data_IF_998013751156
#
_entry.id   IF_998013751156
#
_cell.length_a   1.000
_cell.length_b   1.000
_cell.length_c   1.000
_cell.angle_alpha   90.00
_cell.angle_beta   90.00
_cell.angle_gamma   90.00
#
_symmetry.space_group_name_H-M   'P 1'
#
loop_
_entity.id
_entity.type
_entity.pdbx_description
1 polymer ?
#
# COMPACT_ATOMS: atom_id res chain seq x y z
N UNK A 1 -12.20 2.02 -1.64
CA UNK A 1 -10.97 2.20 -2.23
C UNK A 1 -10.79 1.56 -3.72
N UNK A 2 -10.33 2.60 -4.15
CA UNK A 2 -10.41 2.37 -5.89
C UNK A 2 -8.69 1.92 -6.13
N UNK A 3 -8.33 1.46 -6.73
CA UNK A 3 -7.66 0.24 -7.37
C UNK A 3 -7.08 1.79 -8.23
N UNK A 4 -5.39 1.45 -8.98
CA UNK A 4 -4.98 2.56 -10.07
C UNK A 4 -3.95 1.61 -10.32
N UNK A 5 -3.43 1.48 -11.31
CA UNK A 5 -2.05 1.16 -12.08
C UNK A 5 -1.10 2.07 -11.96
N UNK A 6 0.08 2.12 -10.89
CA UNK A 6 1.13 2.94 -11.36
C UNK A 6 1.26 3.13 -12.63
N UNK A 7 1.38 4.36 -13.13
CA UNK A 7 2.05 5.08 -14.05
C UNK A 7 1.29 5.19 -15.46
N UNK A 8 -0.28 5.00 -15.05
CA UNK A 8 -1.32 4.90 -16.11
C UNK A 8 -1.88 6.13 -15.86
N UNK A 9 -2.88 6.72 -16.77
CA UNK A 9 -3.95 7.74 -16.48
C UNK A 9 -4.98 6.99 -15.71
N UNK A 10 -5.65 7.98 -15.14
CA UNK A 10 -6.65 7.49 -14.69
C UNK A 10 -7.50 8.91 -14.53
N UNK A 11 -9.07 8.63 -14.33
CA UNK A 11 -10.27 9.69 -13.74
C UNK A 11 -10.42 9.31 -12.32
N UNK A 12 -10.50 10.40 -11.94
CA UNK A 12 -11.62 10.56 -10.29
C UNK A 12 -12.97 10.85 -10.81
N UNK A 13 -13.61 10.57 -10.49
CA UNK A 13 -15.18 10.46 -10.74
C UNK A 13 -16.00 11.07 -9.20
N UNK A 14 -16.70 12.11 -9.40
CA UNK A 14 -17.42 12.50 -8.48
C UNK A 14 -19.17 12.93 -9.11
N UNK A 15 -20.21 12.30 -8.11
CA UNK A 15 -21.33 12.09 -8.63
C UNK A 15 -22.13 12.95 -7.34
N UNK A 16 -22.51 13.75 -7.74
CA UNK A 16 -23.48 15.33 -6.83
C UNK A 16 -24.89 14.46 -6.62
N UNK A 17 -25.26 14.71 -5.75
CA UNK A 17 -26.82 14.22 -5.06
C UNK A 17 -27.80 15.29 -4.32
N UNK A 18 -29.11 15.54 -5.20
CA UNK A 18 -29.86 16.12 -4.03
C UNK A 18 -30.92 15.63 -3.82
N UNK A 19 -31.49 15.40 -3.31
CA UNK A 19 -33.13 14.33 -2.68
C UNK A 19 -33.30 12.78 -3.92
N UNK A 20 -32.02 12.58 -3.84
CA UNK A 20 -32.08 11.50 -4.49
C UNK A 20 -31.58 11.66 -6.18
N UNK A 21 -31.69 12.79 -6.32
CA UNK A 21 -31.24 13.18 -7.91
C UNK A 21 -29.97 13.70 -8.28
N UNK A 22 -29.63 13.49 -9.54
CA UNK A 22 -28.16 14.16 -9.82
C UNK A 22 -28.53 15.49 -9.89
N UNK A 23 -27.53 16.05 -9.15
CA UNK A 23 -27.57 18.06 -9.38
C UNK A 23 -26.33 18.41 -9.48
N UNK A 24 -26.38 19.34 -10.27
CA UNK A 24 -25.00 20.07 -10.73
C UNK A 24 -24.52 20.91 -9.10
N UNK A 25 -23.10 21.15 -9.05
CA UNK A 25 -22.82 22.29 -8.09
C UNK A 25 -22.98 23.36 -8.75
N UNK A 26 -23.39 24.50 -7.46
CA UNK A 26 -23.78 26.05 -7.55
C UNK A 26 -22.61 26.64 -8.25
N UNK A 27 -21.72 25.89 -8.43
CA UNK A 27 -20.48 26.87 -9.11
C UNK A 27 -19.40 25.70 -9.10
N UNK A 28 -18.10 26.09 -9.43
CA UNK A 28 -17.12 25.17 -9.43
C UNK A 28 -16.83 24.34 -8.51
N UNK A 29 -16.57 22.85 -9.05
CA UNK A 29 -16.17 21.97 -8.55
C UNK A 29 -14.27 21.84 -8.30
N UNK A 30 -13.46 22.14 -7.13
CA UNK A 30 -12.18 21.43 -7.00
C UNK A 30 -11.89 20.54 -6.70
N UNK A 31 -10.61 20.06 -7.18
CA UNK A 31 -9.85 18.59 -6.72
C UNK A 31 -8.78 19.28 -5.71
N UNK A 32 -8.41 18.51 -4.55
CA UNK A 32 -7.16 18.53 -3.84
C UNK A 32 -6.43 16.94 -3.66
N UNK A 33 -5.69 16.78 -4.30
CA UNK A 33 -5.18 15.31 -4.21
C UNK A 33 -3.48 15.56 -3.25
N UNK A 34 -3.66 14.90 -2.15
CA UNK A 34 -2.60 14.40 -1.09
C UNK A 34 -2.56 13.06 -0.84
N UNK A 35 -0.98 12.82 -0.36
CA UNK A 35 -0.32 11.67 0.19
C UNK A 35 -1.34 11.28 1.23
N UNK A 36 -2.54 10.21 1.46
CA UNK A 36 -2.91 9.74 2.84
C UNK A 36 -2.19 9.79 3.74
N UNK A 37 -0.97 8.86 3.55
CA UNK A 37 -0.38 8.62 4.90
C UNK A 37 0.36 9.62 5.15
N UNK A 38 0.72 10.71 4.62
CA UNK A 38 1.40 12.05 4.35
C UNK A 38 0.82 13.14 4.07
N UNK A 39 -0.15 13.84 4.57
CA UNK A 39 -1.21 14.69 4.01
C UNK A 39 -0.34 16.10 3.32
N UNK A 40 0.75 16.16 4.10
CA UNK A 40 1.90 17.45 3.95
C UNK A 40 2.20 17.45 1.91
N UNK A 41 2.61 16.36 1.77
CA UNK A 41 2.60 16.05 0.70
C UNK A 41 1.76 15.99 -0.98
N UNK A 42 0.99 17.73 -0.80
CA UNK A 42 0.55 17.63 -1.70
C UNK A 42 0.34 17.72 -3.41
N UNK A 43 -0.07 17.00 -4.27
CA UNK A 43 0.52 16.61 -5.37
C UNK A 43 -0.67 17.52 -6.24
N UNK A 44 -2.36 17.77 -5.76
CA UNK A 44 -2.87 18.46 -6.48
C UNK A 44 -3.67 19.84 -5.62
N UNK A 45 -3.70 20.97 -5.80
CA UNK A 45 -3.93 21.87 -5.20
C UNK A 45 -5.07 22.61 -5.84
N UNK A 46 -6.33 22.28 -5.07
CA UNK A 46 -7.84 23.49 -5.66
C UNK A 46 -7.81 23.42 -7.42
N UNK A 47 -7.68 22.26 -8.34
CA UNK A 47 -7.46 22.04 -9.43
C UNK A 47 -9.23 22.23 -9.71
N UNK A 48 -9.41 22.55 -11.03
CA UNK A 48 -11.04 22.80 -11.79
C UNK A 48 -10.86 21.49 -11.91
N UNK A 49 -12.21 20.90 -12.34
CA UNK A 49 -12.99 19.58 -12.59
C UNK A 49 -13.42 20.02 -13.96
N UNK A 50 -13.33 18.87 -14.90
CA UNK A 50 -13.99 18.79 -16.14
C UNK A 50 -15.65 18.16 -15.35
N UNK A 51 -16.59 19.11 -15.72
CA UNK A 51 -17.98 19.08 -15.35
C UNK A 51 -19.01 18.45 -16.62
N UNK A 52 -19.71 17.17 -16.46
CA UNK A 52 -20.72 16.89 -17.29
C UNK A 52 -21.85 17.76 -17.30
N UNK A 53 -22.29 18.60 -18.04
CA UNK A 53 -23.55 19.51 -17.76
C UNK A 53 -24.58 19.10 -17.52
N UNK A 54 -25.09 17.94 -18.35
CA UNK A 54 -26.26 16.87 -18.58
C UNK A 54 -27.00 16.05 -17.37
N UNK A 55 -25.71 15.68 -16.38
CA UNK A 55 -25.84 14.76 -15.39
C UNK A 55 -25.51 14.92 -13.91
N UNK A 56 -24.45 15.92 -13.60
CA UNK A 56 -24.38 16.42 -12.46
C UNK A 56 -22.67 15.37 -11.95
N UNK A 57 -22.32 15.09 -12.70
CA UNK A 57 -20.78 14.52 -13.05
C UNK A 57 -19.87 15.51 -13.34
N UNK A 58 -18.94 15.16 -11.99
CA UNK A 58 -17.50 15.81 -12.29
C UNK A 58 -16.04 14.56 -12.47
N UNK A 59 -15.10 15.13 -13.01
CA UNK A 59 -14.25 14.45 -13.24
C UNK A 59 -13.17 15.23 -13.35
N UNK A 60 -11.79 14.33 -12.96
CA UNK A 60 -10.49 14.76 -12.80
C UNK A 60 -9.54 13.60 -13.56
N UNK A 61 -8.62 14.04 -14.18
CA UNK A 61 -7.57 13.32 -15.11
C UNK A 61 -6.41 13.10 -14.31
N UNK A 62 -5.98 12.14 -13.28
CA UNK A 62 -5.00 11.66 -12.79
C UNK A 62 -4.15 11.59 -13.46
N UNK A 63 -2.90 11.93 -14.22
CA UNK A 63 -1.64 11.67 -14.62
C UNK A 63 -0.72 11.00 -14.40
N UNK A 64 0.02 10.51 -15.41
CA UNK A 64 1.58 9.50 -15.03
C UNK A 64 2.00 10.21 -13.56
N UNK A 65 2.51 11.75 -13.83
CA UNK A 65 3.06 12.28 -12.81
C UNK A 65 2.44 11.98 -11.24
N UNK A 66 1.35 12.22 -10.89
CA UNK A 66 0.40 11.87 -9.57
C UNK A 66 0.36 10.82 -9.41
N UNK A 67 0.48 9.57 -10.49
CA UNK A 67 0.40 8.33 -10.09
C UNK A 67 1.50 7.37 -10.40
N UNK A 68 2.66 8.32 -9.92
CA UNK A 68 4.74 7.68 -10.16
C UNK A 68 4.46 6.92 -9.17
N UNK A 69 4.19 6.81 -7.86
CA UNK A 69 4.68 5.86 -6.74
C UNK A 69 3.56 5.33 -6.19
N UNK A 70 3.87 3.98 -6.18
CA UNK A 70 2.61 2.95 -5.20
C UNK A 70 2.65 3.85 -3.98
N UNK A 71 1.12 4.59 -3.56
CA UNK A 71 1.12 5.13 -2.66
C UNK A 71 -0.96 4.76 -2.59
N UNK A 72 -1.29 5.61 -0.86
CA UNK A 72 -3.11 5.74 -1.39
C UNK A 72 -2.67 7.49 -1.43
N UNK A 73 -3.77 8.24 -2.70
CA UNK A 73 -4.22 8.88 -2.77
C UNK A 73 -5.20 9.39 -2.12
N UNK A 74 -5.42 10.57 -1.22
CA UNK A 74 -6.74 10.99 -0.47
C UNK A 74 -6.98 12.29 -1.98
N UNK A 75 -7.84 12.05 -2.81
CA UNK A 75 -9.03 12.70 -2.92
C UNK A 75 -9.93 13.70 -2.32
N UNK A 76 -9.92 14.94 -2.39
CA UNK A 76 -10.79 15.70 -1.37
C UNK A 76 -11.50 17.00 -2.49
N UNK A 77 -12.72 16.71 -3.03
CA UNK A 77 -14.17 17.04 -3.87
C UNK A 77 -14.44 18.23 -3.19
N UNK A 78 -14.39 19.65 -3.30
CA UNK A 78 -15.05 20.51 -2.51
C UNK A 78 -15.65 21.43 -3.54
N UNK A 79 -16.70 21.63 -3.34
CA UNK A 79 -18.20 22.10 -4.08
C UNK A 79 -19.06 22.79 -3.12
N UNK A 80 -20.40 23.06 -3.70
CA UNK A 80 -21.24 23.88 -3.36
C UNK A 80 -22.98 23.10 -3.83
N UNK A 81 -23.53 22.91 -3.00
CA UNK A 81 -25.34 23.22 -3.52
C UNK A 81 -26.20 23.38 -2.21
N UNK A 82 -27.21 24.17 -3.03
CA UNK A 82 -27.93 24.87 -2.50
C UNK A 82 -27.50 25.91 -1.66
N UNK A 83 -26.55 26.58 -1.95
CA UNK A 83 -25.23 27.59 -1.45
C UNK A 83 -24.95 26.97 -0.12
N UNK A 84 -24.27 25.75 0.39
CA UNK A 84 -24.07 24.58 1.45
C UNK A 84 -22.76 24.31 0.77
N UNK A 85 -21.74 25.10 1.41
CA UNK A 85 -20.06 24.60 1.47
C UNK A 85 -20.21 22.48 1.78
N UNK A 86 -19.59 21.83 0.44
CA UNK A 86 -19.37 20.47 1.15
C UNK A 86 -17.85 20.18 0.42
N UNK A 87 -17.93 18.99 1.14
CA UNK A 87 -16.63 18.11 0.88
C UNK A 87 -16.94 17.10 1.13
N UNK A 88 -16.44 15.68 -0.69
CA UNK A 88 -15.94 14.59 -0.38
C UNK A 88 -14.99 14.20 -0.58
N UNK A 89 -14.87 12.75 0.25
CA UNK A 89 -13.29 12.21 -0.19
C UNK A 89 -13.40 10.80 -0.18
N UNK A 90 -12.47 10.48 -1.50
CA UNK A 90 -12.17 9.30 -2.17
C UNK A 90 -10.84 8.86 -2.17
N UNK A 91 -10.70 7.67 -1.48
CA UNK A 91 -9.34 7.37 -1.39
C UNK A 91 -9.18 5.96 -2.78
N UNK A 92 -7.67 6.63 -3.63
CA UNK A 92 -7.04 5.56 -4.66
C UNK A 92 -5.86 5.11 -4.31
N UNK A 93 -5.67 3.69 -4.17
CA UNK A 93 -4.36 2.93 -3.86
C UNK A 93 -4.01 3.10 -5.51
N UNK A 94 -2.44 4.26 -5.49
CA UNK A 94 -1.48 3.57 -7.22
C UNK A 94 -0.99 2.26 -6.51
N UNK A 95 -0.87 1.21 -7.18
CA UNK A 95 0.31 -0.36 -7.04
C UNK A 95 0.74 -0.52 -8.31
N UNK A 96 1.50 -1.41 -8.28
CA UNK A 96 2.15 -2.05 -9.39
C UNK A 96 1.53 -3.79 -8.72
N UNK A 97 1.70 -4.48 -10.28
CA UNK A 97 0.91 -5.63 -10.20
C UNK A 97 2.05 -6.43 -9.86
N UNK A 98 1.87 -7.51 -9.02
CA UNK A 98 3.20 -8.92 -8.97
C UNK A 98 3.21 -9.33 -10.21
N UNK A 99 2.41 -9.64 -10.99
CA UNK A 99 2.24 -10.69 -12.19
C UNK A 99 1.99 -9.70 -13.39
N UNK A 100 2.43 -9.44 -14.64
CA UNK A 100 2.27 -8.93 -15.53
C UNK A 100 1.35 -10.00 -16.49
N UNK A 101 0.01 -9.20 -16.80
CA UNK A 101 -0.98 -9.52 -17.87
C UNK A 101 -0.49 -10.51 -18.82
N UNK A 102 0.91 -10.44 -19.97
CA UNK A 102 1.92 -11.66 -20.66
C UNK A 102 2.12 -12.59 -19.63
N UNK A 103 2.26 -12.74 -18.06
CA UNK A 103 2.61 -13.87 -17.50
C UNK A 103 1.82 -14.64 -17.10
N UNK A 104 0.43 -14.09 -17.23
CA UNK A 104 -0.33 -15.21 -16.89
C UNK A 104 -0.96 -15.43 -17.86
N UNK A 105 -1.31 -14.40 -18.91
CA UNK A 105 -1.35 -15.40 -20.67
C UNK A 105 -0.63 -16.53 -20.75
N UNK A 106 1.21 -16.34 -20.64
CA UNK A 106 0.95 -17.33 -21.20
C UNK A 106 1.43 -18.47 -20.60
N UNK A 107 1.27 -18.56 -19.45
CA UNK A 107 1.41 -19.72 -18.14
C UNK A 107 0.28 -20.52 -18.23
N UNK A 108 -1.11 -19.97 -18.48
CA UNK A 108 -2.18 -20.66 -18.91
C UNK A 108 -2.93 -20.46 -20.20
N UNK A 109 -2.43 -20.39 -21.39
CA UNK A 109 -2.17 -20.34 -22.49
C UNK A 109 -3.42 -19.74 -23.38
N UNK A 110 -4.01 -18.40 -22.53
CA UNK A 110 -5.04 -17.50 -22.96
C UNK A 110 -5.17 -17.15 -24.13
N UNK A 111 -5.95 -17.06 -24.91
CA UNK A 111 -6.24 -16.81 -26.00
C UNK A 111 -5.96 -15.04 -26.07
N UNK A 112 -5.27 -14.39 -27.11
CA UNK A 112 -5.13 -13.06 -26.72
C UNK A 112 -6.44 -12.00 -28.08
N UNK A 113 -7.14 -12.76 -28.56
CA UNK A 113 -8.10 -12.30 -29.34
C UNK A 113 -9.41 -12.70 -28.93
N UNK A 114 -10.36 -11.86 -28.95
CA UNK A 114 -12.11 -12.31 -28.49
C UNK A 114 -12.33 -13.27 -29.50
N UNK A 115 -12.19 -13.56 -30.83
CA UNK A 115 -11.80 -15.15 -31.61
C UNK A 115 -11.16 -15.66 -31.12
N UNK A 116 -10.24 -16.32 -30.17
CA UNK A 116 -9.57 -17.21 -29.78
C UNK A 116 -10.42 -17.63 -28.66
N UNK A 117 -10.30 -19.30 -28.41
CA UNK A 117 -10.68 -19.98 -27.49
C UNK A 117 -9.87 -19.97 -25.97
N UNK A 118 -10.70 -19.45 -24.97
CA UNK A 118 -10.04 -19.52 -23.60
C UNK A 118 -9.67 -18.01 -23.80
N UNK A 119 -9.86 -17.02 -24.53
CA UNK A 119 -9.65 -15.44 -24.33
C UNK A 119 -10.49 -15.06 -23.13
N UNK A 120 -9.49 -14.15 -22.69
CA UNK A 120 -9.71 -13.01 -21.87
C UNK A 120 -9.45 -12.21 -21.70
N UNK A 121 -10.06 -10.75 -21.77
CA UNK A 121 -9.67 -9.38 -21.66
C UNK A 121 -8.52 -8.83 -20.59
N UNK A 122 -8.10 -8.03 -20.81
CA UNK A 122 -7.08 -7.42 -20.05
C UNK A 122 -7.52 -6.97 -18.69
N UNK A 123 -8.98 -6.38 -18.83
CA UNK A 123 -9.35 -5.93 -17.68
C UNK A 123 -10.25 -7.35 -16.74
N UNK A 124 -10.15 -8.57 -16.89
CA UNK A 124 -10.38 -9.64 -16.46
C UNK A 124 -9.50 -10.15 -15.89
N UNK A 125 -8.25 -10.34 -16.28
CA UNK A 125 -6.65 -10.49 -16.15
C UNK A 125 -6.18 -9.59 -14.83
N UNK A 126 -6.66 -8.16 -15.11
CA UNK A 126 -6.29 -7.79 -14.00
C UNK A 126 -6.97 -7.31 -12.96
N UNK A 127 -8.24 -7.61 -13.26
CA UNK A 127 -9.12 -7.82 -11.47
C UNK A 127 -9.01 -9.10 -10.94
N UNK A 128 -8.22 -10.29 -12.19
CA UNK A 128 -8.04 -11.57 -11.53
C UNK A 128 -6.48 -11.47 -10.43
N UNK A 129 -5.49 -10.55 -11.09
CA UNK A 129 -4.08 -10.54 -10.86
C UNK A 129 -4.74 -9.79 -9.17
N UNK A 130 -5.81 -8.61 -9.27
CA UNK A 130 -5.48 -7.89 -8.07
C UNK A 130 -6.03 -8.62 -7.09
N UNK A 131 -6.74 -9.86 -7.00
CA UNK A 131 -7.60 -10.75 -6.64
C UNK A 131 -6.90 -11.33 -5.92
N UNK A 132 -5.79 -12.11 -6.88
CA UNK A 132 -4.83 -13.01 -6.26
C UNK A 132 -3.63 -12.22 -5.48
N UNK A 133 -3.40 -10.93 -5.45
CA UNK A 133 -2.23 -10.31 -4.78
C UNK A 133 -3.00 -9.81 -3.70
N UNK A 134 -4.10 -9.56 -3.25
CA UNK A 134 -4.93 -9.33 -2.38
C UNK A 134 -5.05 -10.24 -1.41
N UNK A 135 -5.00 -11.88 -1.96
CA UNK A 135 -4.84 -12.98 -0.87
C UNK A 135 -3.77 -13.27 -0.47
N UNK A 136 -2.53 -12.47 -1.42
CA UNK A 136 -1.33 -13.21 -0.84
C UNK A 136 -0.78 -12.42 0.40
N UNK A 137 -1.10 -11.11 0.10
CA UNK A 137 -0.89 -9.75 0.57
C UNK A 137 -1.79 -10.33 2.40
N UNK A 138 -2.91 -10.62 2.36
CA UNK A 138 -3.87 -11.29 3.44
C UNK A 138 -3.34 -12.60 4.04
N UNK A 139 -2.52 -13.45 2.93
CA UNK A 139 -2.22 -14.86 3.62
C UNK A 139 -0.82 -14.28 4.37
N UNK A 140 -0.01 -13.27 4.14
CA UNK A 140 1.20 -13.11 4.40
C UNK A 140 1.25 -11.97 5.24
N UNK A 141 0.17 -11.25 5.74
CA UNK A 141 0.15 -10.07 6.58
C UNK A 141 1.63 -8.93 5.79
N UNK A 142 1.85 -8.96 4.60
CA UNK A 142 2.96 -8.12 3.95
C UNK A 142 2.35 -7.62 2.43
N UNK A 143 2.53 -6.59 2.28
CA UNK A 143 3.07 -6.34 0.38
C UNK A 143 4.35 -6.15 0.15
N UNK A 144 4.80 -7.14 -1.03
CA UNK A 144 5.72 -7.35 -1.37
C UNK A 144 5.95 -6.10 -2.80
N UNK A 145 5.11 -5.46 -3.22
CA UNK A 145 5.58 -4.13 -4.37
C UNK A 145 6.27 -3.20 -3.19
N UNK A 146 6.85 -2.47 -4.24
CA UNK A 146 7.55 -0.72 -3.74
C UNK A 146 6.32 -0.21 -3.26
N UNK A 147 6.32 0.94 -2.13
CA UNK A 147 5.13 1.43 -1.87
C UNK A 147 5.28 2.89 -0.77
N UNK A 148 5.16 3.93 -0.91
CA UNK A 148 5.51 5.13 -0.05
C UNK A 148 4.29 4.61 1.20
N UNK A 149 4.96 4.89 2.24
CA UNK A 149 3.83 5.32 3.55
C UNK A 149 4.79 5.45 4.87
N UNK A 150 3.96 5.69 5.98
CA UNK A 150 4.40 5.89 7.10
C UNK A 150 4.39 4.46 7.67
N UNK A 151 4.42 4.43 9.02
CA UNK A 151 5.01 3.65 10.05
C UNK A 151 5.12 3.80 11.33
N UNK A 152 4.22 3.38 12.11
CA UNK A 152 4.62 4.15 13.71
C UNK A 152 4.88 2.96 14.54
N UNK A 153 6.07 3.50 15.52
CA UNK A 153 6.73 1.99 16.54
C UNK A 153 7.00 3.32 17.76
N UNK A 154 7.34 2.19 18.62
CA UNK A 154 7.43 3.00 19.83
C UNK A 154 9.25 2.94 20.42
N UNK A 155 8.82 3.20 20.81
CA UNK A 155 11.18 3.39 21.04
C UNK A 155 11.45 2.58 22.43
N UNK A 156 12.63 1.61 22.57
CA UNK A 156 12.99 0.71 23.08
C UNK A 156 14.02 0.99 24.05
N UNK A 157 14.66 2.28 23.96
CA UNK A 157 16.01 2.69 24.66
C UNK A 157 17.03 1.90 24.37
N UNK A 158 17.05 1.13 22.91
CA UNK A 158 18.19 0.78 22.27
C UNK A 158 18.63 1.13 20.83
N UNK A 159 19.62 1.01 20.67
CA UNK A 159 20.26 2.04 19.28
C UNK A 159 19.70 1.41 17.71
N UNK A 160 18.70 0.41 17.80
CA UNK A 160 18.27 -0.19 17.11
C UNK A 160 16.56 -0.15 17.29
N UNK A 161 15.59 0.31 16.18
CA UNK A 161 14.05 0.55 15.95
C UNK A 161 13.38 -0.63 14.99
N UNK A 162 12.97 -1.63 15.67
CA UNK A 162 12.59 -2.37 15.01
C UNK A 162 11.29 -2.21 14.25
N UNK A 163 11.20 -2.57 12.85
CA UNK A 163 10.25 -1.58 11.59
C UNK A 163 9.28 -3.20 11.90
N UNK A 164 7.55 -2.90 11.91
CA UNK A 164 6.47 -3.56 11.46
C UNK A 164 6.94 -4.25 10.32
N UNK A 165 7.10 -3.42 9.15
CA UNK A 165 7.42 -3.74 7.81
C UNK A 165 8.82 -3.52 7.16
N UNK A 166 9.05 -3.95 6.39
CA UNK A 166 10.52 -3.57 5.50
C UNK A 166 10.78 -2.51 4.72
N UNK A 167 11.60 -2.00 4.81
CA UNK A 167 11.65 -0.60 4.19
C UNK A 167 12.95 -0.51 3.39
N UNK A 168 13.01 0.27 2.05
CA UNK A 168 13.85 -0.14 1.23
C UNK A 168 14.20 1.61 1.24
N UNK A 169 13.44 2.62 1.86
CA UNK A 169 14.47 4.11 1.90
C UNK A 169 13.59 4.62 2.86
N UNK A 170 14.49 5.28 4.07
CA UNK A 170 13.65 6.33 5.05
C UNK A 170 13.94 7.67 4.61
N UNK A 171 12.91 8.20 4.40
CA UNK A 171 13.11 10.16 4.11
C UNK A 171 12.52 10.76 5.20
N UNK A 172 11.88 10.19 5.94
CA UNK A 172 11.76 11.06 7.58
C UNK A 172 11.48 10.45 8.49
N UNK A 173 12.21 10.92 9.76
CA UNK A 173 11.61 10.29 10.85
C UNK A 173 11.14 11.12 12.18
N UNK A 174 10.11 10.85 12.50
CA UNK A 174 9.23 11.98 13.43
C UNK A 174 9.63 10.89 15.12
N UNK A 175 9.62 11.76 15.92
CA UNK A 175 9.73 11.18 17.28
C UNK A 175 8.28 12.52 18.16
N UNK A 176 7.39 11.72 18.24
CA UNK A 176 6.51 12.44 18.79
C UNK A 176 5.92 13.74 18.29
N UNK A 177 5.66 13.55 17.19
CA UNK A 177 5.12 14.33 16.08
C UNK A 177 6.16 15.35 15.62
N UNK A 178 6.91 15.46 16.25
CA UNK A 178 8.57 16.33 15.65
C UNK A 178 8.81 15.80 14.92
N UNK A 179 9.35 16.43 13.79
CA UNK A 179 10.17 15.97 12.94
C UNK A 179 11.60 15.95 13.26
N UNK A 180 12.50 14.60 13.52
CA UNK A 180 13.86 14.60 13.82
C UNK A 180 14.75 14.65 12.80
N UNK A 181 14.55 13.72 12.03
CA UNK A 181 15.24 13.56 10.52
C UNK A 181 14.43 14.07 9.54
N UNK A 182 15.05 14.87 8.20
CA UNK A 182 14.47 14.58 7.01
C UNK A 182 15.72 15.10 6.08
N UNK A 183 15.65 14.00 5.60
CA UNK A 183 16.33 13.40 3.80
C UNK A 183 16.49 13.97 2.96
N UNK A 184 14.90 14.82 2.66
CA UNK A 184 14.59 15.37 1.73
C UNK A 184 15.35 16.88 1.52
N UNK A 185 15.53 17.26 2.59
CA UNK A 185 16.43 18.78 2.50
C UNK A 185 17.49 18.70 2.56
N UNK A 186 18.18 19.51 2.26
CA UNK A 186 19.66 20.15 1.71
C UNK A 186 20.12 21.48 2.11
N UNK A 187 20.91 21.09 3.37
CA UNK A 187 21.47 20.12 3.71
C UNK A 187 20.52 19.55 4.63
N UNK A 188 20.59 17.93 4.99
CA UNK A 188 19.87 17.36 6.05
C UNK A 188 19.30 17.71 6.64
N UNK A 189 17.69 18.10 7.60
CA UNK A 189 17.54 18.39 8.49
C UNK A 189 17.62 17.09 9.84
N UNK A 190 18.51 17.46 10.70
CA UNK A 190 18.66 16.28 11.85
C UNK A 190 18.84 17.00 12.95
N UNK A 191 17.95 17.07 14.07
CA UNK A 191 17.97 18.08 15.03
C UNK A 191 18.82 16.87 16.39
N UNK A 192 18.94 15.63 16.12
CA UNK A 192 19.44 14.61 17.31
C UNK A 192 21.23 14.64 16.69
N UNK A 193 21.55 15.18 15.80
CA UNK A 193 22.98 14.41 15.23
C UNK A 193 23.14 13.25 14.63
N UNK A 194 22.12 11.89 14.56
CA UNK A 194 22.05 10.37 14.52
C UNK A 194 22.21 10.75 13.12
N UNK A 195 23.49 9.47 13.06
CA UNK A 195 23.32 8.94 11.68
C UNK A 195 22.45 7.67 11.68
N UNK A 196 21.84 7.56 10.74
CA UNK A 196 20.61 6.16 11.01
C UNK A 196 21.10 5.64 9.71
N UNK A 197 21.00 4.01 9.59
CA UNK A 197 21.13 3.46 8.44
C UNK A 197 19.64 1.90 8.22
N UNK A 198 19.32 1.43 7.34
CA UNK A 198 18.52 0.41 7.60
C UNK A 198 19.71 -1.03 7.77
N UNK A 199 19.28 -1.80 8.46
CA UNK A 199 19.63 -3.03 8.89
C UNK A 199 19.88 -3.72 7.50
N UNK A 200 20.97 -4.79 7.42
CA UNK A 200 20.69 -5.43 5.96
C UNK A 200 19.28 -6.42 5.83
N UNK A 201 19.04 -6.99 6.82
CA UNK A 201 17.15 -7.31 6.48
C UNK A 201 16.23 -6.54 6.10
N UNK A 202 16.90 -4.96 6.10
CA UNK A 202 15.55 -3.57 5.90
C UNK A 202 14.45 -3.83 7.08
N UNK A 203 14.45 -4.48 8.16
CA UNK A 203 13.67 -4.72 9.38
C UNK A 203 13.66 -3.77 10.33
N UNK A 204 15.17 -3.66 10.28
CA UNK A 204 15.17 -1.79 11.72
C UNK A 204 15.97 -0.99 11.05
N UNK A 205 15.64 0.14 12.02
CA UNK A 205 16.45 1.38 11.70
C UNK A 205 17.56 1.06 12.89
N UNK A 206 19.23 1.26 12.73
CA UNK A 206 19.77 1.81 13.64
C UNK A 206 20.46 2.77 13.52
N UNK A 207 21.02 3.25 14.80
CA UNK A 207 21.49 4.64 14.81
C UNK A 207 23.47 3.91 14.71
N UNK A 208 24.22 4.77 14.08
CA UNK A 208 25.53 4.09 13.58
C UNK A 208 26.54 5.07 14.81
N UNK A 209 26.21 6.31 14.93
CA UNK A 209 27.05 7.01 15.92
C UNK A 209 26.71 6.77 17.44
N UNK A 210 26.99 5.77 18.02
CA UNK A 210 26.47 5.76 19.39
C UNK A 210 27.88 6.44 20.14
N UNK A 211 28.48 6.56 19.68
CA UNK A 211 30.01 7.40 20.07
C UNK A 211 29.36 8.61 20.61
N UNK A 212 28.36 9.74 20.55
CA UNK A 212 27.85 10.86 21.45
C UNK A 212 27.34 10.63 22.43
N UNK A 213 28.50 9.76 23.23
CA UNK A 213 28.32 10.03 25.02
C UNK A 213 27.92 11.52 25.24
N UNK A 214 26.65 12.00 25.28
CA UNK A 214 26.59 13.24 26.30
C UNK A 214 27.44 14.40 26.21
N UNK A 215 27.95 15.14 25.35
CA UNK A 215 27.58 16.18 25.25
C UNK A 215 26.74 17.08 25.75
N UNK A 216 26.70 17.25 27.20
CA UNK A 216 25.88 17.86 27.47
C UNK A 216 25.86 19.70 27.15
N UNK A 217 25.09 19.89 26.14
CA UNK A 217 25.02 21.29 25.11
C UNK A 217 24.36 22.24 26.62
N UNK A 218 25.04 22.95 27.17
CA UNK A 218 24.50 24.61 27.96
C UNK A 218 23.86 25.36 26.74
N UNK A 219 22.95 25.74 27.24
CA UNK A 219 22.25 26.89 26.73
C UNK A 219 23.21 28.01 27.52
N UNK A 220 23.09 29.30 27.13
CA UNK A 220 23.37 30.43 27.20
C UNK A 220 22.93 30.84 29.21
N UNK A 221 21.96 29.88 29.84
CA UNK A 221 21.87 30.03 31.00
C UNK A 221 22.21 28.69 31.91
N UNK A 222 23.03 27.95 31.56
CA UNK A 222 23.57 26.71 31.92
C UNK A 222 22.17 25.65 32.14
N UNK A 223 21.28 25.65 31.49
CA UNK A 223 20.49 24.86 31.14
C UNK A 223 21.02 23.63 30.82
N UNK A 224 21.15 22.25 31.26
CA UNK A 224 21.54 21.10 30.24
C UNK A 224 19.99 21.00 29.30
N UNK A 225 20.30 21.50 28.33
CA UNK A 225 19.49 20.73 26.42
C UNK A 225 19.91 19.56 26.62
N UNK A 226 18.49 18.83 26.84
CA UNK A 226 18.80 17.72 26.07
C UNK A 226 20.01 16.81 25.99
N UNK A 227 20.02 15.58 26.62
CA UNK A 227 21.06 14.48 26.38
C UNK A 227 20.48 13.69 25.32
N UNK A 228 21.42 14.10 23.93
CA UNK A 228 20.88 13.40 22.97
C UNK A 228 21.76 11.60 23.04
N UNK A 229 20.82 10.81 23.65
CA UNK A 229 21.56 9.16 23.88
C UNK A 229 21.67 8.46 22.62
N UNK A 230 22.59 8.36 21.96
CA UNK A 230 22.43 7.26 21.21
C UNK A 230 21.33 6.39 20.96
N UNK A 231 19.97 6.50 20.81
CA UNK A 231 19.27 5.43 21.76
C UNK A 231 17.93 6.03 21.40
N UNK A 232 16.98 4.91 20.55
CA UNK A 232 15.83 5.56 20.74
C UNK A 232 15.07 5.86 21.88
N UNK A 233 14.27 6.77 21.89
CA UNK A 233 14.03 6.82 23.65
C UNK A 233 12.89 6.26 23.70
N UNK A 234 12.93 5.28 25.39
CA UNK A 234 12.04 4.13 25.84
C UNK A 234 10.72 5.04 26.04
N UNK A 235 9.52 4.56 24.94
CA UNK A 235 8.37 4.94 25.55
C UNK A 235 7.70 6.55 24.20
N UNK A 236 8.84 6.54 23.33
CA UNK A 236 8.26 8.21 22.71
C UNK A 236 8.14 7.39 21.04
N UNK A 237 6.90 7.92 20.88
CA UNK A 237 6.09 7.16 19.56
C UNK A 237 7.59 7.77 17.99
N UNK A 238 7.68 6.63 17.74
CA UNK A 238 8.45 7.38 15.85
C UNK A 238 7.79 6.69 15.30
N UNK A 239 7.41 7.95 14.17
CA UNK A 239 7.05 7.92 12.95
C UNK A 239 7.76 7.83 12.08
N UNK A 240 8.04 6.54 11.08
CA UNK A 240 9.13 6.54 10.00
C UNK A 240 8.64 6.39 8.61
N UNK A 241 8.70 7.78 7.79
CA UNK A 241 7.96 7.74 6.64
C UNK A 241 9.56 7.74 5.57
N UNK A 242 8.74 6.52 4.36
CA UNK A 242 9.76 6.30 3.34
C UNK A 242 9.27 5.24 2.56
N UNK A 243 10.25 4.68 1.79
CA UNK A 243 9.97 3.50 0.51
C UNK A 243 9.60 2.29 1.11
N UNK A 244 8.69 1.47 1.48
CA UNK A 244 8.46 0.17 2.06
C UNK A 244 8.48 -0.76 1.38
N UNK A 245 8.54 -1.98 1.27
CA UNK A 245 8.25 -2.87 1.02
C UNK A 245 9.36 -3.95 0.75
N UNK A 246 9.46 -4.89 -0.72
CA UNK A 246 10.45 -5.35 -1.10
C UNK A 246 11.00 -4.29 -2.36
N UNK A 247 12.21 -4.05 -2.95
CA UNK A 247 13.03 -3.34 -4.24
C UNK A 247 12.46 -4.18 -4.98
N UNK A 248 12.39 -5.45 -5.28
CA UNK A 248 11.93 -6.52 -6.26
C UNK A 248 10.50 -7.55 -5.44
N UNK A 249 9.28 -7.66 -6.13
CA UNK A 249 8.77 -8.57 -6.36
C UNK A 249 9.37 -10.56 -6.07
N UNK A 250 9.74 -10.81 -5.16
CA UNK A 250 10.16 -12.12 -4.70
C UNK A 250 9.20 -13.02 -6.29
N UNK A 251 10.27 -13.58 -6.91
CA UNK A 251 9.65 -14.80 -8.50
C UNK A 251 8.63 -15.79 -7.91
N UNK A 252 8.90 -16.41 -6.58
CA UNK A 252 7.97 -17.22 -5.92
C UNK A 252 7.09 -16.49 -5.72
N UNK A 253 6.69 -15.35 -4.95
CA UNK A 253 5.25 -14.71 -5.10
C UNK A 253 5.01 -14.33 -6.07
N UNK A 254 5.32 -13.69 -7.42
CA UNK A 254 4.96 -13.83 -8.78
C UNK A 254 4.44 -15.00 -9.29
N UNK A 255 5.25 -15.99 -8.77
CA UNK A 255 4.56 -17.06 -9.62
C UNK A 255 3.40 -17.75 -8.49
N UNK A 256 3.39 -17.38 -7.61
CA UNK A 256 2.15 -17.42 -6.59
C UNK A 256 0.49 -16.58 -7.16
N UNK A 257 1.39 -15.63 -7.44
CA UNK A 257 0.29 -14.58 -7.94
C UNK A 257 -0.54 -15.01 -9.45
N UNK A 258 0.25 -15.41 -10.62
CA UNK A 258 0.20 -15.99 -11.69
C UNK A 258 -0.83 -17.38 -11.55
N UNK A 259 -0.72 -17.98 -10.77
CA UNK A 259 -1.20 -19.71 -10.27
C UNK A 259 -2.86 -19.15 -9.78
N UNK A 260 -2.52 -18.30 -9.09
CA UNK A 260 -4.19 -17.71 -7.94
C UNK A 260 -5.05 -17.26 -9.23
N UNK A 261 -4.36 -16.30 -9.78
CA UNK A 261 -5.21 -15.52 -10.92
C UNK A 261 -5.44 -16.12 -12.06
N UNK A 262 -5.10 -17.59 -12.42
CA UNK A 262 -5.52 -18.43 -13.22
C UNK A 262 -6.41 -19.09 -13.24
N UNK A 263 -6.19 -19.69 -11.50
CA UNK A 263 -7.18 -20.39 -10.99
C UNK A 263 -8.27 -19.81 -10.57
N UNK A 264 -8.40 -18.25 -10.75
CA UNK A 264 -9.82 -17.46 -10.54
C UNK A 264 -10.24 -17.22 -12.48
N UNK A 265 -9.43 -17.53 -13.05
CA UNK A 265 -10.16 -17.00 -14.73
C UNK A 265 -10.51 -17.93 -15.17
N UNK A 266 -9.63 -19.67 -14.55
CA UNK A 266 -10.42 -20.94 -14.86
C UNK A 266 -11.89 -20.94 -14.53
N UNK A 267 -13.01 -20.73 -14.65
CA UNK A 267 -13.93 -21.24 -14.92
C UNK A 267 -14.55 -22.79 -14.34
N UNK A 268 -13.45 -23.80 -14.91
CA UNK A 268 -13.57 -25.20 -14.76
C UNK A 268 -14.05 -25.71 -13.49
N UNK A 269 -14.87 -26.76 -13.38
CA UNK A 269 -15.74 -27.51 -12.09
C UNK A 269 -14.57 -27.86 -11.46
N UNK A 270 -13.18 -28.22 -11.82
CA UNK A 270 -12.23 -28.80 -10.79
C UNK A 270 -12.05 -27.61 -10.28
N UNK A 271 -12.29 -26.36 -11.17
CA UNK A 271 -11.40 -25.03 -10.01
C UNK A 271 -12.28 -25.20 -8.50
N UNK A 272 -13.72 -25.42 -8.63
CA UNK A 272 -14.28 -25.61 -7.49
C UNK A 272 -14.14 -26.53 -6.59
N UNK A 273 -13.47 -27.64 -7.55
CA UNK A 273 -13.68 -29.00 -6.54
C UNK A 273 -12.16 -28.75 -5.61
N UNK A 274 -10.74 -28.24 -6.00
CA UNK A 274 -9.88 -28.07 -5.05
C UNK A 274 -10.46 -27.00 -3.75
N UNK A 275 -11.13 -26.25 -3.74
CA UNK A 275 -12.36 -25.37 -2.63
C UNK A 275 -12.79 -26.58 -1.45
N UNK A 276 -13.21 -27.51 -2.39
CA UNK A 276 -14.41 -28.40 -1.39
C UNK A 276 -13.46 -29.21 -0.27
N UNK A 277 -13.74 -28.99 1.03
CA UNK A 277 -13.84 -29.86 2.04
C UNK A 277 -13.56 -31.20 2.48
N UNK A 278 -15.27 -31.70 1.57
CA UNK A 278 -15.20 -32.73 1.71
C UNK A 278 -16.42 -32.88 -0.27
N UNK A 279 -16.03 -33.62 -0.31
CA UNK A 279 -17.06 -34.47 -1.17
C UNK A 279 -17.78 -35.78 -0.93
N UNK A 280 -18.74 -36.32 -0.81
CA UNK A 280 -18.72 -37.29 -0.40
C UNK A 280 -20.31 -37.49 -1.91
N UNK A 281 -19.79 -38.68 -2.37
CA UNK A 281 -20.40 -39.67 -3.23
C UNK A 281 -20.91 -40.36 -2.92
N UNK A 282 -22.16 -40.74 -2.45
CA UNK A 282 -23.14 -42.17 -2.21
C UNK A 282 -21.99 -42.62 -0.97
N UNK A 283 -21.19 -43.84 -1.37
CA UNK A 283 -20.37 -45.04 -0.06
C UNK A 283 -18.99 -44.14 -0.15
N UNK A 284 -18.36 -43.51 -0.97
CA UNK A 284 -17.09 -42.76 -0.74
C UNK A 284 -17.17 -41.18 -0.79
N UNK A 285 -16.11 -40.98 0.58
CA UNK A 285 -16.12 -39.84 1.37
C UNK A 285 -14.56 -39.49 1.15
N UNK A 286 -14.62 -38.44 0.01
CA UNK A 286 -12.89 -37.90 -0.27
C UNK A 286 -13.20 -36.46 0.70
N UNK A 287 -11.97 -36.42 1.95
CA UNK A 287 -11.74 -34.86 2.45
C UNK A 287 -10.21 -34.80 1.61
N UNK A 288 -10.38 -33.44 1.43
CA UNK A 288 -9.73 -32.76 1.06
C UNK A 288 -8.60 -31.94 2.28
N UNK A 289 -7.14 -32.36 1.46
CA UNK A 289 -6.40 -31.39 2.78
C UNK A 289 -6.87 -30.49 3.84
N UNK A 290 -7.10 -30.58 5.17
CA UNK A 290 -7.91 -29.23 5.86
C UNK A 290 -7.27 -28.36 6.16
N UNK A 291 -6.04 -28.24 5.33
CA UNK A 291 -5.42 -26.91 5.26
C UNK A 291 -5.91 -25.78 3.72
N UNK A 292 -6.91 -26.53 3.12
CA UNK A 292 -7.17 -25.35 2.17
C UNK A 292 -8.11 -24.79 1.91
N UNK A 293 -9.10 -24.58 3.63
CA UNK A 293 -9.78 -23.14 4.15
C UNK A 293 -9.01 -22.17 4.76
N UNK A 294 -7.98 -22.32 5.53
CA UNK A 294 -7.31 -21.37 6.43
C UNK A 294 -6.30 -20.73 5.38
N UNK A 295 -6.18 -20.93 4.24
CA UNK A 295 -5.25 -20.42 3.44
C UNK A 295 -5.53 -19.22 1.82
N UNK A 296 -4.95 -18.89 0.93
CA UNK A 296 -5.18 -18.63 -0.42
C UNK A 296 -6.53 -19.73 -1.30
N UNK A 297 -6.57 -20.87 -0.74
CA UNK A 297 -7.28 -21.87 -1.18
C UNK A 297 -6.39 -22.73 -2.06
N UNK A 298 -5.04 -22.67 -2.64
CA UNK A 298 -4.16 -23.29 -3.23
C UNK A 298 -2.95 -23.46 -2.66
N UNK A 299 -2.93 -25.26 -2.03
CA UNK A 299 -1.88 -25.61 -1.10
C UNK A 299 -0.16 -25.43 -1.18
N UNK A 300 -0.26 -25.67 -2.61
CA UNK A 300 0.75 -25.46 -3.20
C UNK A 300 1.43 -23.76 -3.05
N UNK A 301 0.40 -23.26 -3.49
CA UNK A 301 0.80 -21.71 -3.37
C UNK A 301 1.13 -21.13 -1.83
N UNK A 302 0.23 -21.94 -1.14
CA UNK A 302 0.34 -21.79 0.31
C UNK A 302 1.58 -22.35 1.63
N UNK A 303 1.94 -23.65 0.58
CA UNK A 303 3.42 -23.75 1.15
C UNK A 303 4.53 -22.71 0.77
N UNK A 304 4.79 -22.39 -0.24
CA UNK A 304 5.64 -21.43 -0.89
C UNK A 304 5.39 -20.35 0.13
N UNK A 305 4.19 -20.04 -0.10
CA UNK A 305 4.22 -17.94 1.05
C UNK A 305 4.42 -18.25 2.48
N UNK A 306 4.30 -19.64 2.96
CA UNK A 306 4.62 -19.61 4.37
C UNK A 306 5.78 -19.26 4.90
N UNK A 307 6.99 -19.82 4.09
CA UNK A 307 8.24 -18.64 4.16
C UNK A 307 8.10 -17.12 3.84
N UNK A 308 7.09 -16.72 3.71
CA UNK A 308 6.72 -15.48 4.31
C UNK A 308 6.00 -14.65 5.01
N UNK A 309 5.44 -15.70 5.48
CA UNK A 309 4.17 -15.28 6.31
C UNK A 309 4.91 -14.56 8.02
N UNK A 310 4.39 -13.21 7.88
CA UNK A 310 4.87 -13.03 9.40
C UNK A 310 4.24 -12.98 10.46
N UNK A 311 4.75 -14.59 10.93
CA UNK A 311 4.30 -15.16 12.36
C UNK A 311 4.50 -14.27 13.27
N UNK A 312 3.98 -12.87 13.69
CA UNK A 312 4.00 -12.37 14.82
C UNK A 312 4.31 -13.38 16.26
N UNK A 313 5.66 -13.36 16.78
CA UNK A 313 5.20 -14.54 18.16
C UNK A 313 4.56 -13.32 19.31
N UNK A 314 3.33 -13.66 19.48
CA UNK A 314 2.90 -13.41 20.67
C UNK A 314 3.70 -14.24 21.96
N UNK A 315 4.43 -13.13 22.35
CA UNK A 315 5.14 -13.64 23.92
C UNK A 315 3.70 -13.35 24.82
N UNK A 316 3.42 -14.38 25.26
CA UNK A 316 1.78 -14.06 26.12
C UNK A 316 2.65 -14.07 27.56
#
# INVERSE_FOLDING_TARGET
>A
MHQIIRGTTNTAELEIYSNGNLTNADGDVLVTIVDADYPTTVLVTNASTYNDPALGKYTYDMNGAIVSLNRVLKVTWSYSVGGAATYQEDFYEVYTPYASVSDIIDYYNFGTRPSDLNYKSQEEIQAAEFIARMQIENYTTQKFGRYWGSQEIFGNGSDALELTERMIEVQKLYEDGIIAIDYTQDPVYNIFGWEVELTPTNKAIRILNTDYQGQVNYDSSFNPTVMYSGAFHSGSRYMVYGEKGWTYVPQDVRRCTVILAGDYLSQDSQWRQKYLKKITLSEVSFELAGGAFNGTGNAIVDQILDSYRNIGIVII
#
